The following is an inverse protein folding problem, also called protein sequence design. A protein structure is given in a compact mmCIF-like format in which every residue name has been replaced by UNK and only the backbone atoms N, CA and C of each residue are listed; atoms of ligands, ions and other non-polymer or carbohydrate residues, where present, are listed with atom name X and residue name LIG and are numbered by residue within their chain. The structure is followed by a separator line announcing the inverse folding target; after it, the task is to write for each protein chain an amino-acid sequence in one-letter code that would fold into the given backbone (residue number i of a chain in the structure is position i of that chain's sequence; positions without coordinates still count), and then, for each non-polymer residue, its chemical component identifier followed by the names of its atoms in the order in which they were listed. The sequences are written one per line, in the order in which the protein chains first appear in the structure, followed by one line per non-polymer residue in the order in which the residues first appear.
data_IF_317717732560
#
_entry.id   IF_317717732560
#
_cell.length_a   1.000
_cell.length_b   1.000
_cell.length_c   1.000
_cell.angle_alpha   90.00
_cell.angle_beta   90.00
_cell.angle_gamma   90.00
#
_symmetry.space_group_name_H-M   'P 1'
#
loop_
_entity.id
_entity.type
_entity.pdbx_description
1 polymer ?
#
# COMPACT_ATOMS: atom_id res chain seq x y z
N UNK A 1 -4.20 -21.51 16.84
CA UNK A 1 -2.83 -21.41 16.64
C UNK A 1 -2.45 -20.61 15.27
N UNK A 2 -2.79 -21.40 13.52
CA UNK A 2 -2.32 -21.43 12.85
C UNK A 2 -2.63 -19.52 12.10
N UNK A 3 -4.37 -19.42 12.50
CA UNK A 3 -4.77 -17.96 12.23
C UNK A 3 -3.83 -17.07 12.67
N UNK A 4 -3.33 -17.37 13.71
CA UNK A 4 -2.58 -15.59 14.03
C UNK A 4 -1.48 -16.13 13.68
N UNK A 5 -0.47 -16.78 13.88
CA UNK A 5 1.01 -16.78 13.27
C UNK A 5 0.55 -16.02 11.25
N UNK A 6 -0.46 -16.65 11.01
CA UNK A 6 -0.58 -15.93 9.39
C UNK A 6 -0.93 -14.25 9.54
N UNK A 7 -1.62 -14.27 10.48
CA UNK A 7 -1.63 -12.93 10.98
C UNK A 7 -0.20 -11.88 11.21
N UNK A 8 0.61 -12.54 11.76
CA UNK A 8 1.58 -11.94 12.30
C UNK A 8 2.54 -11.72 11.07
N UNK A 9 2.34 -12.66 10.37
CA UNK A 9 3.01 -12.83 9.01
C UNK A 9 2.85 -11.85 8.12
N UNK A 10 1.67 -11.82 7.80
CA UNK A 10 0.75 -10.29 7.07
C UNK A 10 1.44 -9.44 7.45
N UNK A 11 1.02 -8.66 8.29
CA UNK A 11 1.23 -7.64 9.63
C UNK A 11 2.81 -7.12 9.03
N UNK A 12 3.64 -8.21 9.32
CA UNK A 12 5.21 -7.89 9.07
C UNK A 12 5.64 -7.71 8.11
N UNK A 13 4.78 -8.22 6.55
CA UNK A 13 5.18 -8.41 5.14
C UNK A 13 4.51 -6.62 4.84
N UNK A 14 3.34 -6.31 5.08
CA UNK A 14 2.74 -5.01 5.02
C UNK A 14 3.63 -3.95 5.83
N UNK A 15 4.42 -4.10 7.13
CA UNK A 15 5.09 -3.09 7.62
C UNK A 15 6.50 -3.14 6.83
N UNK A 16 6.85 -4.09 6.05
CA UNK A 16 8.35 -4.06 5.31
C UNK A 16 7.94 -3.54 4.05
N UNK A 17 6.60 -3.57 3.46
CA UNK A 17 6.15 -3.36 2.26
C UNK A 17 5.96 -1.56 1.57
N UNK A 18 5.36 -1.28 3.01
CA UNK A 18 4.78 0.02 3.08
C UNK A 18 6.11 1.07 3.99
N UNK A 19 6.31 2.00 2.92
CA UNK A 19 7.44 3.18 3.56
C UNK A 19 6.84 4.08 3.55
N UNK A 20 7.32 5.42 4.05
CA UNK A 20 6.79 6.94 4.04
C UNK A 20 7.59 7.65 3.06
N UNK A 21 7.80 7.13 1.90
CA UNK A 21 7.94 7.79 0.73
C UNK A 21 6.57 6.98 -0.24
N UNK A 22 6.03 5.79 0.46
CA UNK A 22 4.52 5.18 -0.30
C UNK A 22 3.31 6.17 0.31
N UNK A 23 3.45 6.52 1.68
CA UNK A 23 2.84 7.24 2.34
C UNK A 23 2.20 8.71 1.62
N UNK A 24 3.87 9.40 1.46
CA UNK A 24 3.48 10.84 0.55
C UNK A 24 2.80 10.36 -1.10
N UNK A 25 3.40 9.60 -1.65
CA UNK A 25 2.98 9.49 -2.79
C UNK A 25 1.47 9.07 -3.10
N UNK A 26 1.38 7.78 -2.21
CA UNK A 26 -0.46 7.32 -2.55
C UNK A 26 -1.22 8.55 -2.27
N UNK A 27 -0.93 9.33 -0.84
CA UNK A 27 -1.54 10.89 -0.49
C UNK A 27 -1.80 11.76 -1.65
N UNK A 28 -0.50 12.21 -2.14
CA UNK A 28 -0.75 12.95 -3.10
C UNK A 28 -1.59 12.13 -4.46
N UNK A 29 -1.41 11.04 -5.02
CA UNK A 29 -2.23 10.61 -5.85
C UNK A 29 -4.05 10.41 -5.62
N UNK A 30 -4.39 10.07 -5.00
CA UNK A 30 -5.42 10.07 -4.18
C UNK A 30 -5.61 11.60 -4.08
N UNK A 31 -4.88 12.49 -4.00
CA UNK A 31 -5.51 13.88 -4.22
C UNK A 31 -5.53 14.85 -2.35
N UNK A 32 -5.35 13.44 -1.44
CA UNK A 32 -6.02 13.59 0.06
C UNK A 32 -4.82 15.15 0.36
N UNK A 33 -5.36 15.57 1.58
CA UNK A 33 -4.64 16.35 2.76
C UNK A 33 -3.83 15.30 3.56
N UNK A 34 -3.13 15.73 4.60
CA UNK A 34 -2.61 15.28 5.44
C UNK A 34 -3.46 15.00 6.95
N UNK A 35 -4.60 16.13 6.95
CA UNK A 35 -5.75 15.34 7.97
C UNK A 35 -6.78 15.11 6.96
N UNK A 36 -6.85 14.67 5.62
CA UNK A 36 -7.77 13.89 5.05
C UNK A 36 -7.27 12.40 5.69
N UNK A 37 -5.71 12.39 5.11
CA UNK A 37 -5.54 10.63 5.53
C UNK A 37 -5.77 10.40 7.29
N UNK A 38 -5.24 10.77 8.17
CA UNK A 38 -5.65 10.66 9.39
C UNK A 38 -6.72 10.61 9.97
N UNK A 39 -8.29 11.67 8.91
CA UNK A 39 -9.27 10.96 9.61
C UNK A 39 -9.76 9.64 9.11
N UNK A 40 -9.15 9.20 7.93
CA UNK A 40 -9.90 8.31 6.88
C UNK A 40 -8.82 6.90 7.90
N UNK A 41 -7.96 7.04 7.76
CA UNK A 41 -6.80 5.79 8.72
C UNK A 41 -7.24 5.63 10.34
N UNK A 42 -7.69 6.93 11.09
CA UNK A 42 -7.43 7.11 11.99
C UNK A 42 -6.73 7.33 12.90
N UNK A 43 -5.37 7.86 12.46
CA UNK A 43 -4.09 8.28 13.00
C UNK A 43 -4.26 9.55 13.33
N UNK A 44 -3.18 10.11 14.37
CA UNK A 44 -3.46 11.45 14.76
C UNK A 44 -2.37 11.77 13.75
N UNK A 45 -2.93 13.36 13.57
CA UNK A 45 -2.23 14.21 12.12
C UNK A 45 -0.41 14.18 12.51
N UNK A 46 -0.19 14.43 13.92
CA UNK A 46 1.35 14.03 14.42
C UNK A 46 1.73 13.15 13.53
N UNK A 47 1.19 11.82 13.53
CA UNK A 47 2.01 10.56 13.38
C UNK A 47 2.02 10.04 11.76
N UNK A 48 0.90 11.01 11.47
CA UNK A 48 0.67 11.34 9.56
C UNK A 48 2.42 11.96 9.35
N UNK A 49 2.46 13.64 9.67
CA UNK A 49 3.18 14.09 9.82
C UNK A 49 4.71 13.35 9.93
N UNK A 50 5.26 12.94 10.85
CA UNK A 50 6.30 11.97 11.72
C UNK A 50 6.31 10.93 10.78
N UNK A 51 5.50 10.12 9.92
CA UNK A 51 5.80 8.90 9.66
C UNK A 51 6.28 9.39 8.06
N UNK A 52 5.57 10.50 7.53
CA UNK A 52 6.06 11.09 6.19
C UNK A 52 7.90 11.55 6.26
N UNK A 53 7.49 11.94 7.45
CA UNK A 53 8.67 12.81 7.35
C UNK A 53 10.01 11.74 8.12
N UNK A 54 10.06 10.17 7.77
CA UNK A 54 11.23 9.19 8.31
C UNK A 54 11.02 9.34 9.60
N UNK A 55 10.22 9.56 10.34
CA UNK A 55 10.51 9.51 11.75
C UNK A 55 9.91 8.33 12.19
N UNK A 56 10.06 8.08 13.62
CA UNK A 56 9.78 6.75 14.17
C UNK A 56 7.90 6.92 14.65
N UNK A 57 7.27 6.15 14.06
CA UNK A 57 6.06 5.91 14.61
C UNK A 57 5.69 4.40 14.55
N UNK A 58 4.51 4.13 15.66
CA UNK A 58 3.90 2.91 16.38
C UNK A 58 3.51 2.31 14.92
N UNK A 59 3.84 0.86 14.48
CA UNK A 59 3.23 -0.57 13.78
C UNK A 59 1.96 -0.15 13.30
N UNK A 60 1.19 0.05 14.15
CA UNK A 60 -0.20 0.12 14.41
C UNK A 60 -0.71 0.96 13.71
N UNK A 61 0.05 2.73 13.49
CA UNK A 61 -0.41 3.73 12.62
C UNK A 61 0.39 3.27 11.30
N UNK A 62 1.13 2.53 11.05
CA UNK A 62 1.98 2.31 9.70
C UNK A 62 0.91 1.38 9.46
N UNK A 63 0.66 0.33 9.81
CA UNK A 63 -0.67 -1.11 9.45
C UNK A 63 -1.75 -0.08 8.70
N UNK A 64 -2.27 0.59 9.85
CA UNK A 64 -3.57 1.43 9.44
C UNK A 64 -3.39 2.00 8.07
N UNK A 65 -2.26 3.38 8.08
CA UNK A 65 -2.17 4.08 6.50
C UNK A 65 -2.37 3.31 5.55
N UNK A 66 -1.37 1.59 5.49
CA UNK A 66 -1.05 0.99 4.65
C UNK A 66 -2.28 0.55 4.16
N UNK A 67 -3.39 -0.42 5.28
CA UNK A 67 -4.57 -0.81 4.84
C UNK A 67 -5.46 0.29 4.40
N UNK A 68 -5.85 1.80 5.08
CA UNK A 68 -6.57 2.34 4.40
C UNK A 68 -6.21 3.20 3.18
N UNK A 69 -5.28 3.15 2.45
CA UNK A 69 -4.70 3.41 1.04
C UNK A 69 -4.79 2.41 0.06
N UNK A 70 -4.48 0.87 0.22
CA UNK A 70 -4.60 -0.42 0.09
C UNK A 70 -6.30 -0.33 -0.15
N UNK A 71 -6.87 0.17 1.02
CA UNK A 71 -8.25 0.20 0.25
C UNK A 71 -8.76 0.82 -1.02
N UNK A 72 -7.81 1.75 -0.87
CA UNK A 72 -8.38 2.60 -2.43
C UNK A 72 -7.97 1.75 -3.74
N UNK A 73 -7.07 0.64 -3.54
CA UNK A 73 -7.05 -0.04 -4.69
C UNK A 73 -5.42 0.14 -5.07
N UNK A 74 -4.88 0.84 -4.35
CA UNK A 74 -3.36 0.80 -4.61
C UNK A 74 -2.37 -0.14 -4.03
N UNK A 75 -1.57 -0.57 -4.57
CA UNK A 75 -0.43 -1.65 -4.05
C UNK A 75 1.08 -0.72 -3.51
N UNK A 76 1.71 -1.52 -2.28
CA UNK A 76 2.84 -1.26 -2.81
C UNK A 76 3.64 -2.22 -2.15
N UNK A 77 5.06 -2.13 -2.94
CA UNK A 77 6.02 -2.70 -3.36
C UNK A 77 7.16 -2.02 -3.10
N UNK A 78 8.09 -2.69 -2.45
CA UNK A 78 9.40 -2.26 -1.87
C UNK A 78 10.67 -1.93 -3.32
N UNK A 79 10.53 -0.71 -3.24
CA UNK A 79 11.77 -0.18 -4.46
C UNK A 79 10.92 0.69 -5.72
N UNK A 80 9.32 0.74 -5.30
CA UNK A 80 9.08 0.96 -7.10
C UNK A 80 7.34 2.25 -5.98
N UNK A 81 7.05 3.05 -6.68
CA UNK A 81 6.09 4.27 -6.61
C UNK A 81 5.29 3.44 -6.54
N UNK A 82 3.86 3.78 -5.54
CA UNK A 82 2.54 2.85 -5.39
C UNK A 82 1.84 2.54 -6.25
N UNK A 83 1.36 1.61 -6.95
CA UNK A 83 0.54 1.00 -8.37
C UNK A 83 -0.29 1.07 -7.98
N UNK A 84 -1.63 1.40 -9.09
CA UNK A 84 -2.94 0.95 -9.01
C UNK A 84 -3.09 -0.43 -9.47
N UNK A 85 -3.98 -1.25 -9.09
CA UNK A 85 -4.21 -2.49 -9.88
C UNK A 85 -5.36 -2.39 -11.44
N UNK A 86 -5.17 -1.10 -11.53
CA UNK A 86 -5.91 -1.26 -13.16
C UNK A 86 -4.40 -0.31 -13.69
N UNK A 87 -3.25 -0.06 -13.49
CA UNK A 87 -2.47 0.94 -14.24
C UNK A 87 -1.02 -0.28 -14.41
N UNK A 88 -1.14 -1.67 -14.89
CA UNK A 88 -0.06 -2.31 -15.55
C UNK A 88 -0.32 -2.13 -16.67
N UNK A 89 0.17 -1.09 -17.36
CA UNK A 89 0.24 -1.00 -18.65
C UNK A 89 0.87 -2.55 -19.24
N UNK A 90 -0.12 -3.24 -20.20
CA UNK A 90 0.56 -5.09 -20.08
C UNK A 90 -0.59 -5.94 -19.26
N UNK A 91 -1.27 -5.23 -18.41
CA UNK A 91 -2.47 -6.14 -17.36
C UNK A 91 -3.59 -6.25 -18.79
N UNK A 92 -3.56 -7.14 -20.23
CA UNK A 92 -4.07 -7.41 -20.65
C UNK A 92 -5.44 -8.06 -19.63
N UNK A 93 -7.01 -7.72 -19.78
CA UNK A 93 -7.66 -7.79 -18.83
C UNK A 93 -7.96 -9.61 -18.85
N UNK A 94 -7.41 -10.59 -19.52
CA UNK A 94 -7.74 -11.79 -20.00
C UNK A 94 -6.03 -12.88 -20.83
N UNK A 95 -5.01 -12.51 -20.27
CA UNK A 95 -3.86 -13.20 -20.54
C UNK A 95 -4.03 -14.57 -20.92
N UNK A 96 -4.79 -15.54 -20.42
CA UNK A 96 -5.49 -16.91 -20.69
C UNK A 96 -6.09 -16.94 -22.40
N UNK A 97 -6.66 -16.04 -22.63
CA UNK A 97 -7.56 -15.68 -23.36
C UNK A 97 -6.92 -15.47 -25.07
N UNK A 98 -5.49 -14.90 -25.02
CA UNK A 98 -4.98 -14.12 -25.98
C UNK A 98 -4.08 -15.39 -26.83
N UNK A 99 -4.07 -15.65 -27.62
CA UNK A 99 -3.36 -16.37 -28.82
C UNK A 99 -1.57 -16.96 -28.60
N UNK A 100 -1.07 -15.06 -27.95
CA UNK A 100 0.47 -15.49 -28.03
C UNK A 100 0.63 -15.85 -26.52
N UNK A 101 -0.01 -16.47 -25.89
CA UNK A 101 -0.12 -17.42 -24.35
C UNK A 101 1.03 -18.25 -24.65
N UNK A 102 0.32 -19.10 -25.95
CA UNK A 102 1.06 -20.77 -26.07
C UNK A 102 2.62 -20.51 -26.39
N UNK A 103 3.04 -19.43 -26.71
CA UNK A 103 4.17 -19.08 -27.30
C UNK A 103 5.14 -18.51 -26.85
N UNK A 104 5.21 -18.29 -24.66
CA UNK A 104 5.91 -18.38 -23.96
C UNK A 104 7.01 -19.25 -23.32
N UNK A 105 6.32 -20.61 -23.78
CA UNK A 105 7.23 -21.92 -23.11
C UNK A 105 8.74 -21.77 -24.13
#
# INVERSE_FOLDING_TARGET
MASHAMKLTLERIALFQFTSAHCAQARAMLGWSVEQLSREAGVSLEAVERFEAQQEVQDASRLALAYRLEAEGLMFFPGFAPGRGMNVRGAKSNPVGQPDFAILE
#
